data_IF_742295913439
#
_entry.id   IF_742295913439
#
_cell.length_a   1.000
_cell.length_b   1.000
_cell.length_c   1.000
_cell.angle_alpha   90.00
_cell.angle_beta   90.00
_cell.angle_gamma   90.00
#
_symmetry.space_group_name_H-M   'P 1'
#
loop_
_entity.id
_entity.type
_entity.pdbx_description
1 polymer ?
#
# COMPACT_ATOMS: atom_id res chain seq x y z
N UNK A 1 -7.63 1.44 12.64
CA UNK A 1 -8.10 2.16 11.73
C UNK A 1 -8.68 1.51 10.69
N UNK A 2 -9.74 2.25 10.62
CA UNK A 2 -10.09 2.28 8.46
C UNK A 2 -9.91 2.68 8.18
N UNK A 3 -9.41 1.43 6.83
CA UNK A 3 -8.89 2.21 5.54
C UNK A 3 -9.07 3.66 4.60
N UNK A 4 -10.65 3.93 5.01
CA UNK A 4 -10.88 5.55 4.36
C UNK A 4 -10.55 6.44 5.63
N UNK A 5 -10.06 6.25 6.68
CA UNK A 5 -8.98 7.23 7.31
C UNK A 5 -7.68 7.47 7.52
N UNK A 6 -7.03 6.81 6.20
CA UNK A 6 -5.29 6.80 5.82
C UNK A 6 -5.35 8.09 4.98
N UNK A 7 -4.27 8.27 5.30
CA UNK A 7 -3.33 10.03 4.47
C UNK A 7 -4.38 9.80 3.38
N UNK A 8 -4.72 8.89 2.33
CA UNK A 8 -4.41 8.58 1.06
C UNK A 8 -6.28 9.34 0.34
N UNK A 9 -6.98 8.82 1.65
CA UNK A 9 -8.52 8.99 1.09
C UNK A 9 -8.88 10.11 2.18
N UNK A 10 -8.19 10.90 2.68
CA UNK A 10 -8.97 12.08 3.46
C UNK A 10 -8.89 12.94 3.07
N UNK A 11 -9.29 13.12 1.90
CA UNK A 11 -9.48 14.31 1.19
C UNK A 11 -10.69 14.48 0.42
N UNK A 12 -11.59 12.83 0.26
CA UNK A 12 -12.41 12.53 -0.27
C UNK A 12 -13.65 12.34 0.48
N UNK A 13 -15.30 13.01 -0.47
CA UNK A 13 -16.23 13.18 -0.14
C UNK A 13 -16.86 11.31 0.67
N UNK A 14 -18.31 11.52 1.40
CA UNK A 14 -18.46 10.47 1.74
C UNK A 14 -18.95 9.96 0.42
N UNK A 15 -19.66 10.84 -0.87
CA UNK A 15 -20.30 9.89 -1.98
C UNK A 15 -18.87 9.61 -2.92
N UNK A 16 -18.16 10.11 -2.65
CA UNK A 16 -16.51 9.35 -3.58
C UNK A 16 -16.00 7.94 -2.51
N UNK A 17 -16.12 8.26 -1.34
CA UNK A 17 -16.12 7.20 -0.91
C UNK A 17 -16.94 5.56 -1.24
N UNK A 18 -18.31 6.28 -0.73
CA UNK A 18 -18.87 4.94 -1.40
C UNK A 18 -19.13 4.22 -3.00
N UNK A 19 -18.58 5.42 -3.39
CA UNK A 19 -18.32 5.20 -5.29
C UNK A 19 -16.75 3.93 -5.28
N UNK A 20 -16.01 4.43 -4.64
CA UNK A 20 -15.02 3.59 -4.40
C UNK A 20 -15.04 2.05 -4.00
N UNK A 21 -16.04 2.07 -3.01
CA UNK A 21 -15.97 0.98 -2.19
C UNK A 21 -17.04 -0.21 -2.84
N UNK A 22 -17.52 0.59 -4.05
CA UNK A 22 -18.62 -0.59 -4.92
C UNK A 22 -17.69 -1.18 -6.48
N UNK A 23 -16.22 -0.63 -6.28
CA UNK A 23 -15.15 -0.78 -7.23
C UNK A 23 -14.86 -2.10 -7.11
N UNK A 24 -14.71 -2.56 -5.97
CA UNK A 24 -13.74 -3.80 -5.33
C UNK A 24 -12.54 -3.65 -5.62
N UNK A 25 -11.77 -2.53 -5.24
CA UNK A 25 -10.31 -2.79 -5.47
C UNK A 25 -9.14 -3.05 -4.26
N UNK A 26 -9.96 -2.99 -3.01
CA UNK A 26 -9.51 -3.17 -2.06
C UNK A 26 -9.53 -4.64 -1.53
N UNK A 27 -8.71 -4.67 -0.43
CA UNK A 27 -8.79 -6.00 0.14
C UNK A 27 -7.73 -5.80 1.34
N UNK A 28 -8.24 -6.45 2.32
CA UNK A 28 -7.34 -6.54 3.87
C UNK A 28 -6.84 -7.99 4.06
N UNK A 29 -5.49 -7.86 4.42
CA UNK A 29 -4.73 -8.86 5.54
C UNK A 29 -4.40 -8.78 6.55
N UNK A 30 -4.19 -9.91 6.83
CA UNK A 30 -3.52 -9.47 8.52
C UNK A 30 -2.49 -10.38 8.75
N UNK A 31 -1.03 -9.97 9.02
CA UNK A 31 0.41 -10.79 9.10
C UNK A 31 0.91 -10.78 10.39
N UNK A 32 1.02 -11.52 10.71
CA UNK A 32 2.69 -11.78 12.00
C UNK A 32 3.27 -10.99 12.01
N UNK A 33 4.35 -10.89 13.19
CA UNK A 33 5.15 -9.89 13.38
C UNK A 33 6.32 -11.07 12.78
N UNK A 34 7.08 -10.08 12.15
CA UNK A 34 8.36 -10.45 11.29
C UNK A 34 7.64 -11.10 9.65
N UNK A 35 6.72 -10.96 9.20
CA UNK A 35 6.57 -11.27 8.45
C UNK A 35 7.03 -11.11 6.91
N UNK A 36 7.13 -11.66 5.78
CA UNK A 36 7.72 -10.63 4.71
C UNK A 36 5.92 -10.08 3.95
N UNK A 37 5.98 -9.38 3.60
CA UNK A 37 4.80 -8.83 2.79
C UNK A 37 4.79 -8.84 1.46
N UNK A 38 5.80 -8.41 1.30
CA UNK A 38 6.59 -8.11 0.02
C UNK A 38 8.29 -8.67 -0.28
N UNK A 39 8.39 -9.21 -0.99
CA UNK A 39 9.76 -9.06 -1.37
C UNK A 39 10.64 -8.71 -2.26
N UNK A 40 11.90 -8.71 -2.28
CA UNK A 40 12.73 -7.93 -3.27
C UNK A 40 12.72 -9.08 -4.28
N UNK A 41 12.70 -8.24 -5.68
CA UNK A 41 12.23 -9.16 -7.36
C UNK A 41 10.98 -9.03 -7.27
N UNK A 42 9.95 -8.83 -6.50
CA UNK A 42 8.51 -9.14 -6.72
C UNK A 42 8.39 -7.82 -7.97
N UNK A 43 7.27 -8.23 -8.48
CA UNK A 43 5.78 -7.67 -9.32
C UNK A 43 4.98 -7.03 -8.50
N UNK A 44 4.96 -6.32 -7.93
CA UNK A 44 3.74 -5.87 -6.89
C UNK A 44 2.74 -4.73 -8.34
N UNK A 45 1.29 -5.02 -7.87
CA UNK A 45 -0.10 -4.32 -8.64
C UNK A 45 -0.91 -3.76 -7.47
N UNK A 46 -0.35 -3.94 -6.33
CA UNK A 46 -0.37 -3.02 -5.58
C UNK A 46 -0.42 -2.15 -4.09
N UNK A 47 -0.79 -1.24 -3.65
CA UNK A 47 -0.44 -0.27 -2.83
C UNK A 47 -0.77 -1.20 -1.17
N UNK A 48 -0.28 -0.74 -0.38
CA UNK A 48 0.01 -1.19 1.51
C UNK A 48 -0.66 -0.21 1.88
N UNK A 49 -1.24 -0.37 2.39
CA UNK A 49 -1.55 0.86 3.71
C UNK A 49 -1.49 0.18 4.95
N UNK A 50 -0.82 1.20 6.02
CA UNK A 50 -1.14 0.49 7.61
C UNK A 50 -1.66 0.59 8.27
N UNK A 51 -3.36 -0.23 8.51
CA UNK A 51 -4.45 -0.16 8.83
C UNK A 51 -4.00 -0.17 10.50
N UNK A 52 -3.01 -1.07 11.20
CA UNK A 52 -2.65 -1.19 12.37
C UNK A 52 -1.22 -2.28 12.23
N UNK A 53 -0.40 -1.74 13.56
CA UNK A 53 0.71 -2.59 13.30
C UNK A 53 1.37 -1.52 12.69
N UNK A 54 2.84 -1.61 12.38
CA UNK A 54 3.72 -1.08 11.42
C UNK A 54 4.56 -1.94 10.30
N UNK A 55 5.35 -1.24 9.54
CA UNK A 55 6.04 -2.39 8.39
C UNK A 55 7.73 -1.46 8.45
N UNK A 56 8.59 -2.25 8.33
CA UNK A 56 9.67 -1.97 7.92
C UNK A 56 10.15 -2.11 6.11
N UNK A 57 10.82 -0.94 5.55
CA UNK A 57 11.07 -1.14 4.47
C UNK A 57 13.04 -1.97 4.84
N UNK A 58 13.37 -2.47 4.05
CA UNK A 58 14.77 -3.24 4.55
C UNK A 58 14.91 -3.54 3.46
N UNK A 59 16.85 -3.01 3.01
CA UNK A 59 17.53 -3.63 1.87
C UNK A 59 18.12 -4.87 2.28
N UNK A 60 18.79 -5.56 1.69
CA UNK A 60 19.90 -6.65 2.01
C UNK A 60 20.83 -6.75 1.05
N UNK A 61 22.13 -6.50 1.17
CA UNK A 61 23.75 -6.72 0.65
C UNK A 61 23.75 -8.22 -0.22
N UNK A 62 24.58 -8.21 -0.33
CA UNK A 62 25.17 -9.22 -1.44
C UNK A 62 25.57 -10.52 -0.01
N UNK A 63 25.95 -10.16 1.37
CA UNK A 63 26.26 -10.71 2.31
C UNK A 63 25.39 -10.94 3.30
N UNK A 64 24.03 -10.45 3.49
CA UNK A 64 22.98 -11.10 3.63
C UNK A 64 22.54 -10.22 5.15
N UNK A 65 23.22 -9.21 4.70
CA UNK A 65 23.06 -8.05 5.64
C UNK A 65 22.05 -7.06 5.66
N UNK A 66 20.96 -6.86 6.64
CA UNK A 66 19.58 -6.10 6.46
C UNK A 66 19.75 -4.96 7.08
N UNK A 67 19.43 -3.95 6.11
CA UNK A 67 19.09 -2.17 6.98
C UNK A 67 18.20 -1.99 6.54
N UNK A 68 17.77 -1.16 7.54
CA UNK A 68 16.15 -0.87 7.68
C UNK A 68 16.43 0.72 7.31
N UNK A 69 15.10 1.11 6.00
CA UNK A 69 15.50 2.35 5.28
C UNK A 69 14.88 2.66 5.75
N UNK A 70 13.29 2.46 6.16
CA UNK A 70 12.12 3.33 6.31
C UNK A 70 11.28 2.60 7.58
N UNK A 71 10.34 3.16 8.59
CA UNK A 71 9.49 2.88 9.15
C UNK A 71 7.85 3.54 8.99
N UNK A 72 6.95 2.66 8.46
CA UNK A 72 5.74 2.98 8.38
C UNK A 72 4.59 2.93 9.09
N UNK A 73 4.42 3.70 9.97
CA UNK A 73 3.60 3.62 10.69
C UNK A 73 1.97 3.31 10.38
N UNK A 74 0.99 3.10 11.44
CA UNK A 74 -0.49 3.43 11.52
C UNK A 74 -0.49 4.70 10.48
N UNK A 75 -1.67 4.41 9.63
CA UNK A 75 -2.20 5.54 8.40
C UNK A 75 -1.36 6.00 7.46
N UNK A 76 0.22 5.05 7.15
CA UNK A 76 0.57 5.64 5.77
C UNK A 76 0.72 4.27 4.92
N UNK A 77 0.99 4.87 3.91
CA UNK A 77 1.24 3.59 2.59
C UNK A 77 2.72 3.51 2.49
N UNK A 78 2.97 2.26 1.87
CA UNK A 78 3.97 2.02 1.61
C UNK A 78 4.37 0.90 -0.23
N UNK A 79 5.28 1.30 -0.63
CA UNK A 79 5.40 0.17 -1.95
C UNK A 79 4.68 0.90 -2.81
N UNK A 80 4.02 2.12 -3.04
CA UNK A 80 3.62 3.14 -3.92
C UNK A 80 4.27 3.33 -5.35
N UNK A 81 5.28 3.25 -5.06
CA UNK A 81 6.40 3.77 -6.54
C UNK A 81 6.44 2.59 -7.37
N UNK A 82 6.38 1.26 -6.66
CA UNK A 82 6.80 -0.09 -7.37
C UNK A 82 5.70 -0.51 -7.75
N UNK A 83 4.46 -0.16 -7.23
CA UNK A 83 3.16 -0.30 -7.73
C UNK A 83 2.74 0.30 -8.89
N UNK A 84 2.72 1.18 -9.32
CA UNK A 84 2.20 2.81 -9.63
C UNK A 84 3.28 2.32 -11.46
N UNK A 85 4.19 2.40 -11.13
CA UNK A 85 5.97 2.34 -12.17
C UNK A 85 5.82 1.03 -12.89
N UNK A 86 5.25 -0.12 -12.47
CA UNK A 86 5.47 -1.52 -12.61
C UNK A 86 6.88 -1.75 -12.38
N UNK A 87 7.78 -1.81 -11.57
CA UNK A 87 8.75 -1.89 -11.54
C UNK A 87 9.01 -2.50 -10.43
N UNK A 88 10.06 -3.86 -10.25
CA UNK A 88 10.39 -5.10 -9.53
C UNK A 88 10.66 -4.22 -8.24
N UNK A 89 10.68 -4.89 -7.00
CA UNK A 89 10.87 -4.46 -5.81
C UNK A 89 12.29 -4.58 -5.59
N UNK A 90 12.58 -3.18 -5.07
CA UNK A 90 14.61 -3.19 -4.76
C UNK A 90 14.90 -3.54 -3.32
N UNK A 91 13.48 -3.63 -2.22
CA UNK A 91 13.86 -4.16 -1.00
C UNK A 91 12.63 -4.97 -0.59
N UNK A 92 12.41 -5.00 0.72
CA UNK A 92 11.48 -5.95 1.22
C UNK A 92 10.24 -5.47 2.33
N UNK A 93 9.14 -5.45 2.43
CA UNK A 93 8.62 -5.37 3.37
C UNK A 93 7.94 -6.10 4.08
N UNK A 94 8.52 -5.63 5.31
CA UNK A 94 7.99 -6.77 6.58
C UNK A 94 7.56 -6.00 7.80
N UNK A 95 6.28 -6.68 8.39
CA UNK A 95 5.76 -6.60 9.07
C UNK A 95 6.74 -6.27 10.88
N UNK A 96 6.89 -5.40 11.40
CA UNK A 96 7.46 -5.51 12.56
C UNK A 96 6.52 -5.83 13.78
N UNK A 97 5.49 -6.02 13.72
CA UNK A 97 4.51 -6.62 15.00
C UNK A 97 3.13 -7.11 14.24
N UNK A 98 1.95 -7.45 14.73
CA UNK A 98 0.83 -8.25 14.15
C UNK A 98 0.83 -6.88 13.85
N UNK A 99 0.10 -6.85 12.18
CA UNK A 99 -0.37 -5.81 11.83
C UNK A 99 -1.47 -6.24 10.87
N UNK A 100 -2.25 -5.61 10.76
CA UNK A 100 -3.44 -5.38 9.40
C UNK A 100 -2.98 -3.83 8.22
N UNK A 101 -3.09 -4.74 7.06
CA UNK A 101 -2.55 -3.98 5.60
C UNK A 101 -3.92 -4.13 4.98
N UNK A 102 -4.05 -3.02 4.24
CA UNK A 102 -5.15 -2.72 3.16
C UNK A 102 -4.13 -2.74 2.00
N UNK A 103 -4.91 -3.46 0.67
CA UNK A 103 -3.98 -3.24 -0.50
C UNK A 103 -5.09 -2.74 -1.22
N UNK A 104 -4.46 -1.52 -2.22
CA UNK A 104 -4.99 -0.95 -3.18
C UNK A 104 -4.82 -1.56 -4.48
N UNK A 105 -5.41 -2.12 -5.12
CA UNK A 105 -5.12 -3.13 -6.74
C UNK A 105 -5.31 -1.49 -7.81
N UNK A 106 -3.46 -1.44 -8.11
CA UNK A 106 -3.40 0.08 -9.11
C UNK A 106 -3.50 -0.33 -10.38
N UNK A 107 -4.03 -1.55 -10.70
CA UNK A 107 -4.29 -2.24 -12.17
C UNK A 107 -5.49 -1.19 -12.42
N UNK A 108 -6.79 -1.54 -11.26
CA UNK A 108 -7.93 -0.78 -11.05
C UNK A 108 -7.39 0.79 -11.35
N UNK A 109 -6.75 1.19 -10.42
CA UNK A 109 -6.82 2.83 -10.26
C UNK A 109 -6.35 3.47 -11.44
N UNK A 110 -5.40 2.89 -12.05
CA UNK A 110 -5.04 3.18 -13.32
C UNK A 110 -5.48 3.28 -14.85
N UNK A 111 -6.33 2.52 -14.34
CA UNK A 111 -7.76 1.97 -15.87
C UNK A 111 -8.63 3.25 -15.77
N UNK A 112 -8.24 3.59 -17.23
CA UNK A 112 -8.52 5.24 -18.26
C UNK A 112 -10.24 4.98 -18.16
N UNK A 113 -10.91 4.13 -17.91
CA UNK A 113 -12.35 4.27 -17.40
C UNK A 113 -12.57 5.45 -16.31
N UNK A 114 -11.86 5.46 -15.07
CA UNK A 114 -11.83 6.26 -13.99
C UNK A 114 -11.04 7.41 -14.23
N UNK A 115 -10.47 7.74 -14.68
CA UNK A 115 -9.52 9.01 -14.93
C UNK A 115 -10.18 10.41 -15.22
N UNK A 116 -11.70 10.64 -15.26
CA UNK A 116 -12.32 11.64 -14.92
C UNK A 116 -12.88 11.46 -13.66
N UNK A 117 -12.93 10.68 -12.80
CA UNK A 117 -13.77 10.51 -11.78
C UNK A 117 -13.22 11.85 -10.32
N UNK A 118 -13.84 12.23 -9.82
CA UNK A 118 -13.96 13.17 -8.80
C UNK A 118 -12.62 12.65 -7.93
N UNK A 119 -12.83 11.54 -7.33
CA UNK A 119 -11.63 10.97 -6.51
C UNK A 119 -10.20 10.41 -6.79
N UNK A 120 -10.68 10.33 -8.55
CA UNK A 120 -8.89 9.75 -9.22
C UNK A 120 -7.34 11.12 -8.82
N UNK A 121 -7.86 12.18 -9.23
CA UNK A 121 -7.00 13.30 -9.06
C UNK A 121 -6.43 13.82 -7.54
N UNK A 122 -7.64 13.38 -6.14
CA UNK A 122 -7.22 13.11 -5.07
C UNK A 122 -6.69 12.19 -4.24
N UNK A 123 -6.79 10.69 -4.59
CA UNK A 123 -5.53 9.68 -4.64
C UNK A 123 -4.31 9.97 -5.11
N UNK A 124 -4.10 10.22 -6.15
CA UNK A 124 -3.40 10.03 -7.06
C UNK A 124 -1.82 11.47 -7.02
N UNK A 125 -2.51 12.52 -6.59
CA UNK A 125 -1.62 13.45 -5.87
C UNK A 125 -1.17 12.99 -4.29
#
# INVERSE_FOLDING_TARGET
>A
MDIFQTFIFQNLTNEELEEMKNLHFLRNASFEKNTLIFQTGDRIHEIGMVLKGSVHIESIDLWGNRSILSHVPEGHAFAETYALCHEPMMVDAVSTQESEIAFLDTDILLDDRYLQKSWYAKIMH
#
